data_IF_586799851574
#
_entry.id   IF_586799851574
#
_cell.length_a   1.000
_cell.length_b   1.000
_cell.length_c   1.000
_cell.angle_alpha   90.00
_cell.angle_beta   90.00
_cell.angle_gamma   90.00
#
_symmetry.space_group_name_H-M   'P 1'
#
loop_
_entity.id
_entity.type
_entity.pdbx_description
1 polymer ?
#
# COMPACT_ATOMS: atom_id res chain seq x y z
N UNK A 1 -17.49 10.06 1.37
CA UNK A 1 -16.40 11.01 0.26
C UNK A 1 -15.80 10.53 -1.32
N UNK A 2 -16.71 11.15 -1.85
CA UNK A 2 -16.58 10.23 -3.60
C UNK A 2 -15.34 10.68 -4.14
N UNK A 3 -14.55 11.34 -3.91
CA UNK A 3 -12.61 11.56 -4.03
C UNK A 3 -12.00 10.09 -3.88
N UNK A 4 -12.16 9.61 -2.18
CA UNK A 4 -11.95 8.31 -1.98
C UNK A 4 -12.22 7.39 -3.05
N UNK A 5 -13.73 6.92 -3.00
CA UNK A 5 -14.19 5.87 -3.44
C UNK A 5 -13.66 5.97 -5.37
N UNK A 6 -13.46 7.62 -6.24
CA UNK A 6 -12.95 7.72 -7.01
C UNK A 6 -11.35 7.38 -7.21
N UNK A 7 -10.57 7.67 -6.33
CA UNK A 7 -9.03 7.14 -6.50
C UNK A 7 -8.96 6.06 -6.12
N UNK A 8 -9.99 5.31 -5.44
CA UNK A 8 -8.97 3.79 -5.06
C UNK A 8 -9.73 2.99 -6.59
N UNK A 9 -11.03 3.13 -7.17
CA UNK A 9 -11.42 2.66 -8.47
C UNK A 9 -9.83 2.99 -9.46
N UNK A 10 -9.83 4.18 -9.47
CA UNK A 10 -8.42 4.47 -10.57
C UNK A 10 -7.26 3.57 -10.12
N UNK A 11 -6.82 3.57 -8.46
CA UNK A 11 -5.99 2.84 -8.18
C UNK A 11 -5.90 1.23 -8.81
N UNK A 12 -6.96 0.62 -8.23
CA UNK A 12 -7.21 -0.67 -8.80
C UNK A 12 -7.56 -1.38 -10.52
N UNK A 13 -7.54 -0.22 -10.86
CA UNK A 13 -7.67 -0.26 -12.61
C UNK A 13 -5.81 -0.17 -12.57
N UNK A 14 -4.92 0.58 -12.28
CA UNK A 14 -3.62 0.64 -12.03
C UNK A 14 -2.97 -0.47 -11.98
N UNK A 15 -3.58 -1.06 -10.81
CA UNK A 15 -3.37 -2.70 -10.33
C UNK A 15 -3.41 -3.55 -11.39
N UNK A 16 -4.83 -3.70 -12.09
CA UNK A 16 -4.99 -4.42 -12.96
C UNK A 16 -4.12 -4.33 -14.47
N UNK A 17 -2.76 -3.65 -14.73
CA UNK A 17 -2.47 -3.38 -15.97
C UNK A 17 -1.07 -4.11 -15.16
N UNK A 18 -0.60 -4.89 -15.47
CA UNK A 18 0.95 -5.92 -15.18
C UNK A 18 1.80 -4.89 -16.40
N UNK A 19 2.25 -4.70 -15.59
CA UNK A 19 3.99 -3.81 -15.97
C UNK A 19 4.72 -4.33 -15.79
N UNK A 20 5.31 -5.55 -16.54
CA UNK A 20 6.36 -6.34 -16.83
C UNK A 20 7.52 -5.69 -17.42
N UNK A 21 8.83 -4.71 -16.12
CA UNK A 21 10.06 -4.19 -16.87
C UNK A 21 10.68 -5.55 -16.69
N UNK A 22 11.29 -5.99 -17.55
CA UNK A 22 12.42 -6.97 -17.39
C UNK A 22 12.08 -8.56 -16.15
N UNK A 23 11.08 -8.91 -16.25
CA UNK A 23 10.32 -9.91 -15.51
C UNK A 23 10.64 -9.81 -13.87
N UNK A 24 10.58 -8.59 -13.86
CA UNK A 24 10.25 -8.14 -12.78
C UNK A 24 9.16 -7.13 -11.80
N UNK A 25 8.47 -7.43 -11.48
CA UNK A 25 7.03 -6.24 -10.89
C UNK A 25 7.83 -5.39 -10.24
N UNK A 26 8.26 -4.17 -10.90
CA UNK A 26 8.50 -3.09 -10.40
C UNK A 26 7.26 -2.43 -9.42
N UNK A 27 5.87 -2.96 -10.26
CA UNK A 27 4.41 -1.53 -9.72
C UNK A 27 4.41 -1.76 -7.85
N UNK A 28 4.28 -0.84 -7.74
CA UNK A 28 3.90 -0.89 -5.78
C UNK A 28 2.72 -1.06 -5.89
N UNK A 29 1.75 -1.78 -4.60
CA UNK A 29 0.68 -1.63 -4.80
C UNK A 29 0.11 -0.23 -4.39
N UNK A 30 -0.78 -0.05 -5.67
CA UNK A 30 -1.41 1.48 -5.96
C UNK A 30 -2.29 1.65 -4.93
N UNK A 31 -3.21 0.19 -4.57
CA UNK A 31 -4.39 0.58 -3.91
C UNK A 31 -3.95 0.56 -2.68
N UNK A 32 -3.19 -0.26 -1.61
CA UNK A 32 -2.21 0.20 -0.28
C UNK A 32 -1.70 1.06 -0.46
N UNK A 33 -0.98 2.45 -1.26
CA UNK A 33 -1.03 3.17 -1.39
C UNK A 33 -1.82 4.14 -0.81
N UNK A 34 -2.72 4.23 -2.04
CA UNK A 34 -4.26 4.94 -2.13
C UNK A 34 -4.85 4.78 -0.19
N UNK A 35 -5.34 3.58 0.25
CA UNK A 35 -5.60 3.52 1.66
C UNK A 35 -5.07 4.13 2.59
N UNK A 36 -3.67 4.21 2.82
CA UNK A 36 -2.83 4.83 3.31
C UNK A 36 -2.30 5.89 3.40
N UNK A 37 -3.06 6.65 2.05
CA UNK A 37 -2.61 8.35 1.72
C UNK A 37 -4.17 8.74 2.36
N UNK A 38 -4.96 8.43 2.33
CA UNK A 38 -6.84 8.66 3.11
C UNK A 38 -6.48 8.52 4.30
N UNK A 39 -5.65 7.31 5.36
CA UNK A 39 -5.55 7.34 6.15
C UNK A 39 -4.84 8.30 7.04
N UNK A 40 -3.64 8.59 6.58
CA UNK A 40 -2.93 9.93 6.98
C UNK A 40 -3.59 11.19 7.08
N UNK A 41 -4.23 11.74 5.68
CA UNK A 41 -5.18 12.66 5.78
C UNK A 41 -6.39 12.80 6.34
N UNK A 42 -6.93 11.79 6.73
CA UNK A 42 -7.85 11.60 7.61
C UNK A 42 -8.21 10.62 8.49
N UNK A 43 -7.37 10.04 9.39
CA UNK A 43 -7.55 8.41 10.40
C UNK A 43 -9.00 8.31 10.58
N UNK A 44 -9.47 9.23 10.62
CA UNK A 44 -11.47 8.83 11.47
C UNK A 44 -12.39 8.55 10.24
N UNK A 45 -11.97 8.51 8.87
CA UNK A 45 -12.94 8.70 7.84
C UNK A 45 -12.38 7.17 7.40
N UNK A 46 -10.85 6.27 7.63
CA UNK A 46 -10.77 4.75 7.25
C UNK A 46 -10.52 4.06 8.12
N UNK A 47 -11.36 3.23 8.63
CA UNK A 47 -11.37 2.29 9.53
C UNK A 47 -10.43 1.27 9.00
N UNK A 48 -10.10 0.01 9.76
CA UNK A 48 -9.56 -1.37 9.80
C UNK A 48 -10.14 -1.85 8.74
N UNK A 49 -11.73 -1.40 8.86
CA UNK A 49 -13.26 -2.75 7.64
C UNK A 49 -12.44 -2.10 6.67
N UNK A 50 -12.28 -0.73 5.76
CA UNK A 50 -12.26 -0.25 5.11
C UNK A 50 -10.78 -0.91 4.44
N UNK A 51 -9.70 -1.26 4.87
CA UNK A 51 -8.76 -1.82 4.55
C UNK A 51 -8.63 -3.49 4.40
N UNK A 52 -9.92 -3.79 5.05
CA UNK A 52 -10.05 -5.71 5.34
C UNK A 52 -10.88 -5.87 3.75
N UNK A 53 -11.68 -5.01 3.43
CA UNK A 53 -12.62 -5.06 2.61
C UNK A 53 -12.10 -4.98 1.12
N UNK A 54 -11.00 -3.96 1.11
CA UNK A 54 -10.80 -3.49 -0.38
C UNK A 54 -9.23 -4.28 -0.01
N UNK A 55 -9.13 -4.95 0.35
CA UNK A 55 -7.99 -6.19 0.54
C UNK A 55 -8.82 -7.57 -0.04
N UNK A 56 -9.45 -7.56 0.49
CA UNK A 56 -10.19 -8.71 0.01
C UNK A 56 -11.15 -8.74 -1.40
N UNK A 57 -11.83 -7.57 -1.78
CA UNK A 57 -11.92 -7.00 -3.15
C UNK A 57 -10.79 -7.30 -4.20
N UNK A 58 -9.72 -6.94 -3.79
CA UNK A 58 -8.21 -7.20 -4.51
C UNK A 58 -8.15 -8.27 -4.72
N UNK A 59 -8.26 -9.16 -3.66
CA UNK A 59 -7.86 -10.69 -3.57
C UNK A 59 -8.96 -11.27 -4.74
N UNK A 60 -10.20 -11.01 -5.01
CA UNK A 60 -11.27 -11.39 -6.00
C UNK A 60 -10.86 -11.22 -7.22
N UNK A 61 -10.16 -10.01 -8.07
CA UNK A 61 -9.81 -9.32 -8.78
C UNK A 61 -8.70 -9.60 -9.25
N UNK A 62 -7.90 -10.07 -8.74
CA UNK A 62 -5.93 -10.58 -8.83
C UNK A 62 -6.49 -12.17 -9.02
N UNK A 63 -7.12 -12.81 -8.33
CA UNK A 63 -7.39 -13.96 -8.47
C UNK A 63 -6.43 -15.03 -7.44
N UNK A 64 -5.74 -14.40 -6.58
CA UNK A 64 -5.10 -14.84 -5.51
C UNK A 64 -5.73 -15.54 -4.80
N UNK A 65 -4.93 -16.08 -3.39
CA UNK A 65 -5.35 -16.64 -2.27
C UNK A 65 -6.07 -15.58 -1.53
N UNK A 66 -7.74 -16.03 -1.19
CA UNK A 66 -8.52 -15.27 -0.77
C UNK A 66 -7.85 -14.97 0.77
N UNK A 67 -8.20 -13.87 0.90
CA UNK A 67 -7.58 -13.17 2.29
C UNK A 67 -6.05 -12.85 2.36
N UNK A 68 -5.45 -12.89 1.41
CA UNK A 68 -4.07 -12.73 1.42
C UNK A 68 -3.87 -11.00 1.59
N UNK A 69 -4.21 -10.25 0.46
CA UNK A 69 -4.31 -8.94 0.90
C UNK A 69 -5.21 -8.22 1.47
N UNK A 70 -6.21 -8.87 2.18
CA UNK A 70 -7.07 -8.33 2.77
C UNK A 70 -6.56 -8.83 4.65
N UNK A 71 -5.49 -9.48 4.65
CA UNK A 71 -4.83 -9.53 5.60
C UNK A 71 -3.74 -8.65 5.81
N UNK A 72 -2.79 -8.70 4.53
CA UNK A 72 -1.78 -7.48 4.56
C UNK A 72 -2.15 -6.52 4.83
N UNK A 73 -3.27 -5.36 4.45
CA UNK A 73 -3.81 -4.57 4.56
C UNK A 73 -4.41 -4.22 5.73
N UNK A 74 -4.74 -4.97 6.61
CA UNK A 74 -5.59 -4.97 7.79
C UNK A 74 -4.02 -4.86 9.01
N UNK A 75 -3.33 -5.59 8.47
CA UNK A 75 -1.81 -5.47 9.16
C UNK A 75 -1.00 -4.27 9.25
N UNK A 76 -1.13 -3.57 7.52
CA UNK A 76 -0.68 -2.43 7.73
C UNK A 76 -1.47 -1.18 8.09
N UNK A 77 -2.46 -0.73 8.21
CA UNK A 77 -3.61 -0.62 8.87
C UNK A 77 -2.77 -0.22 10.38
N UNK A 78 -2.98 -1.30 11.14
CA UNK A 78 -1.87 -1.61 12.79
C UNK A 78 -0.47 -0.63 12.18
N UNK A 79 0.08 -0.68 11.61
CA UNK A 79 1.20 -0.55 11.55
C UNK A 79 1.48 1.37 11.57
N UNK A 80 0.67 1.29 10.39
CA UNK A 80 0.73 2.82 10.13
C UNK A 80 -0.04 3.49 11.62
N UNK A 81 -1.13 2.89 11.83
CA UNK A 81 -1.81 3.60 13.20
C UNK A 81 -0.63 4.05 13.89
N UNK A 82 0.11 2.84 14.42
CA UNK A 82 0.72 2.87 14.77
C UNK A 82 1.96 4.22 14.70
N UNK A 83 2.43 4.27 13.24
CA UNK A 83 3.13 5.16 12.73
C UNK A 83 2.44 6.75 12.68
N UNK A 84 1.54 6.85 12.81
CA UNK A 84 0.70 7.73 12.59
C UNK A 84 1.02 8.96 13.11
N UNK A 85 1.38 9.15 14.42
CA UNK A 85 1.90 10.50 15.20
C UNK A 85 3.25 10.81 15.29
N UNK A 86 4.46 9.75 14.99
CA UNK A 86 5.27 10.01 14.48
C UNK A 86 5.44 10.70 13.14
N UNK A 87 4.78 10.44 12.02
CA UNK A 87 4.46 10.65 10.77
C UNK A 87 4.17 12.03 10.72
N UNK A 88 3.05 12.64 11.48
CA UNK A 88 2.72 13.99 11.72
C UNK A 88 3.40 14.99 12.24
N UNK A 89 4.29 14.48 13.15
CA UNK A 89 5.59 15.68 13.72
C UNK A 89 6.71 15.58 13.30
N UNK A 90 7.19 14.30 11.99
CA UNK A 90 8.70 14.61 11.77
C UNK A 90 8.93 14.92 10.86
N UNK A 91 10.25 15.24 10.30
CA UNK A 91 10.49 15.47 8.97
C UNK A 91 10.23 14.49 7.46
N UNK A 92 10.20 15.34 6.49
CA UNK A 92 10.17 14.46 5.16
C UNK A 92 10.34 13.57 4.92
N UNK A 93 11.98 13.52 5.70
CA UNK A 93 12.96 11.76 5.31
C UNK A 93 12.20 10.86 6.00
N UNK A 94 11.86 11.31 7.54
CA UNK A 94 11.51 10.48 8.14
C UNK A 94 10.21 9.91 7.96
N UNK A 95 9.20 10.46 7.12
CA UNK A 95 8.03 10.32 6.54
C UNK A 95 8.06 9.24 5.62
N UNK A 96 9.02 9.25 5.00
CA UNK A 96 9.25 8.30 3.63
C UNK A 96 10.14 6.95 4.29
N UNK A 97 10.63 7.23 5.29
CA UNK A 97 11.42 5.67 6.07
C UNK A 97 10.22 5.17 6.75
N UNK A 98 8.79 5.84 7.25
CA UNK A 98 7.76 4.96 7.74
C UNK A 98 6.91 4.51 6.87
N UNK A 99 6.70 5.67 5.77
CA UNK A 99 6.41 4.62 4.71
C UNK A 99 6.91 3.48 3.78
N UNK A 100 8.38 3.42 3.89
CA UNK A 100 9.11 2.43 3.36
C UNK A 100 8.90 1.41 4.31
N UNK A 101 8.74 1.36 5.60
CA UNK A 101 8.31 0.32 6.65
C UNK A 101 7.21 -0.23 6.58
N UNK A 102 5.98 0.53 5.85
CA UNK A 102 5.47 -0.32 6.47
C UNK A 102 4.52 -1.08 4.52
N UNK A 103 5.35 -0.27 3.57
CA UNK A 103 5.01 -0.86 2.42
C UNK A 103 6.53 -2.52 2.53
N UNK A 104 7.20 -2.37 2.62
CA UNK A 104 8.33 -3.50 3.13
C UNK A 104 7.46 -4.72 3.85
N UNK A 105 7.06 -4.02 4.95
CA UNK A 105 5.86 -4.84 5.84
C UNK A 105 4.76 -5.68 5.21
N UNK A 106 4.30 -5.08 4.35
CA UNK A 106 3.21 -5.60 3.50
C UNK A 106 3.78 -6.60 2.38
N UNK A 107 4.59 -6.13 2.02
CA UNK A 107 5.86 -7.38 0.90
C UNK A 107 6.42 -8.54 1.38
N UNK A 108 6.60 -8.59 3.32
CA UNK A 108 6.93 -9.49 4.08
C UNK A 108 6.17 -10.62 3.96
N UNK A 109 4.54 -9.86 4.77
CA UNK A 109 3.39 -10.72 5.02
C UNK A 109 3.20 -11.46 3.71
N UNK A 110 3.01 -10.86 2.53
CA UNK A 110 2.87 -11.22 1.56
C UNK A 110 3.76 -12.80 0.90
N UNK A 111 4.55 -12.80 0.97
CA UNK A 111 5.85 -13.36 1.24
C UNK A 111 5.69 -14.60 1.90
N UNK A 112 5.38 -14.37 2.90
CA UNK A 112 5.26 -15.40 4.26
C UNK A 112 3.72 -16.75 4.47
N UNK A 113 3.22 -15.94 3.30
CA UNK A 113 1.91 -16.15 2.95
C UNK A 113 2.49 -17.23 1.50
N UNK A 114 2.64 -16.41 0.87
CA UNK A 114 2.82 -17.48 -0.43
C UNK A 114 4.11 -18.65 -0.24
N UNK A 115 4.76 -18.65 0.71
CA UNK A 115 6.01 -19.46 1.03
C UNK A 115 5.31 -20.28 1.85
N UNK A 116 4.31 -20.65 2.46
CA UNK A 116 3.18 -21.19 3.46
C UNK A 116 2.34 -21.97 2.88
N UNK A 117 2.24 -21.72 1.45
CA UNK A 117 1.23 -22.74 0.50
C UNK A 117 2.14 -22.73 -1.08
N UNK A 118 3.99 -23.36 -0.89
CA UNK A 118 4.34 -23.53 -1.65
C UNK A 118 4.93 -22.73 -3.33
N UNK A 119 4.39 -21.70 -3.10
CA UNK A 119 4.45 -20.79 -4.17
C UNK A 119 5.71 -20.49 -4.46
N UNK A 120 6.44 -20.09 -5.68
CA UNK A 120 7.76 -19.87 -6.37
C UNK A 120 7.82 -18.43 -5.72
N UNK A 121 9.37 -18.44 -4.88
CA UNK A 121 10.16 -16.78 -4.39
C UNK A 121 9.80 -16.27 -5.66
N UNK A 122 9.40 -15.14 -5.70
CA UNK A 122 10.04 -14.20 -6.58
C UNK A 122 11.12 -13.51 -7.14
N UNK A 123 11.61 -13.79 -6.20
CA UNK A 123 13.43 -12.76 -6.21
C UNK A 123 13.16 -11.90 -5.43
N UNK A 124 14.74 -11.12 -5.29
CA UNK A 124 15.23 -10.52 -4.71
C UNK A 124 14.59 -8.77 -4.89
N UNK A 125 14.12 -8.81 -6.49
CA UNK A 125 13.48 -8.20 -6.94
C UNK A 125 12.07 -7.51 -6.77
N UNK A 126 11.59 -8.33 -6.16
CA UNK A 126 10.29 -8.60 -5.46
C UNK A 126 10.03 -6.89 -4.48
N UNK A 127 11.31 -6.81 -3.61
CA UNK A 127 11.28 -5.66 -2.59
C UNK A 127 11.70 -4.63 -3.37
N UNK A 128 12.48 -4.24 -4.28
CA UNK A 128 11.86 -2.87 -5.33
C UNK A 128 10.71 -2.07 -5.33
N UNK A 129 9.84 -2.89 -5.41
CA UNK A 129 8.18 -2.71 -5.28
C UNK A 129 7.94 -1.40 -3.72
N UNK A 130 8.67 -1.77 -2.81
CA UNK A 130 8.75 -0.76 -1.83
C UNK A 130 9.71 0.73 -1.92
N UNK A 131 10.41 0.24 -2.98
CA UNK A 131 11.02 1.54 -3.33
C UNK A 131 10.38 2.44 -4.23
N UNK A 132 10.00 1.87 -5.03
CA UNK A 132 9.03 2.52 -5.97
C UNK A 132 7.52 3.24 -5.37
N UNK A 133 7.13 2.71 -4.40
CA UNK A 133 6.19 3.22 -3.66
C UNK A 133 6.79 4.53 -2.91
N UNK A 134 8.07 4.96 -2.05
CA UNK A 134 8.33 5.90 -1.84
C UNK A 134 8.85 6.79 -2.44
N UNK A 135 8.98 6.72 -3.80
CA UNK A 135 8.89 7.41 -4.87
C UNK A 135 8.18 8.42 -5.29
N UNK A 136 7.06 7.19 -5.39
CA UNK A 136 5.57 7.98 -6.10
C UNK A 136 4.93 8.93 -4.64
N UNK A 137 5.06 8.03 -3.32
CA UNK A 137 4.50 8.70 -2.33
C UNK A 137 5.08 10.39 -2.81
N UNK A 138 6.48 10.24 -2.46
CA UNK A 138 7.41 11.57 -2.74
C UNK A 138 7.24 12.18 -3.77
N UNK A 139 6.61 12.15 -4.87
CA UNK A 139 6.30 12.55 -5.67
C UNK A 139 5.28 13.34 -6.19
N UNK A 140 3.47 12.32 -5.26
CA UNK A 140 2.54 12.47 -4.63
C UNK A 140 2.24 13.74 -3.65
N UNK A 141 3.22 13.43 -2.64
CA UNK A 141 3.71 14.72 -1.61
C UNK A 141 3.50 15.88 -1.93
N UNK A 142 4.11 16.38 -3.17
CA UNK A 142 4.85 17.34 -3.83
C UNK A 142 3.72 18.19 -4.80
N UNK A 143 2.62 17.68 -4.63
CA UNK A 143 1.50 18.34 -5.30
C UNK A 143 0.96 19.25 -4.19
N UNK A 144 0.14 19.70 -4.82
CA UNK A 144 -0.60 21.06 -3.81
C UNK A 144 -1.84 19.97 -2.88
N UNK A 145 -2.75 19.65 -3.94
CA UNK A 145 -3.36 18.40 -3.49
C UNK A 145 -3.49 17.49 -2.49
N UNK A 146 -2.42 16.89 -2.35
CA UNK A 146 -1.53 15.34 -1.58
C UNK A 146 -1.06 16.47 -0.65
N UNK A 147 -1.24 17.79 -0.39
CA UNK A 147 -0.33 18.09 1.32
C UNK A 147 -1.11 17.87 2.11
N UNK A 148 0.05 17.05 3.15
CA UNK A 148 -1.09 16.82 4.71
C UNK A 148 -0.70 17.82 5.43
N UNK A 149 -1.54 18.59 5.16
CA UNK A 149 -1.71 19.88 5.81
C UNK A 149 -2.45 19.99 7.30
N UNK A 150 -2.00 20.23 8.37
CA UNK A 150 -2.73 20.13 9.33
C UNK A 150 -1.85 21.40 10.19
#
# INVERSE_FOLDING_TARGET
NKLFIISLIIAAMINLNQINIFNIDLKPDFILLTLIFWFFKNPNAVSISTFWFVGLINDIFIGDLLGQHALTYASCYFIAQYFIKKIMLNNQYQKLLYIFLIFLSAQMIILIINLTHDLHYPGLGYFLQSITAVFIWHAFSKFKFFKLDR
#
